data_IF_506813630712
#
_entry.id   IF_506813630712
#
_cell.length_a   1.000
_cell.length_b   1.000
_cell.length_c   1.000
_cell.angle_alpha   90.00
_cell.angle_beta   90.00
_cell.angle_gamma   90.00
#
_symmetry.space_group_name_H-M   'P 1'
#
loop_
_entity.id
_entity.type
_entity.pdbx_description
1 polymer ?
#
# COMPACT_ATOMS: atom_id res chain seq x y z
N UNK A 1 -12.82 3.66 -3.34
CA UNK A 1 -11.67 2.89 -4.39
C UNK A 1 -10.52 1.85 -3.75
N UNK A 2 -10.49 0.54 -4.25
CA UNK A 2 -9.27 -0.05 -3.72
C UNK A 2 -8.10 -0.11 -4.75
N UNK A 3 -6.50 0.23 -4.22
CA UNK A 3 -5.27 0.12 -5.05
C UNK A 3 -4.59 -0.94 -4.16
N UNK A 4 -4.65 -2.00 -4.84
CA UNK A 4 -3.89 -3.13 -4.43
C UNK A 4 -2.46 -3.22 -5.17
N UNK A 5 -1.46 -3.67 -4.60
CA UNK A 5 -0.41 -3.78 -5.11
C UNK A 5 0.07 -5.66 -5.72
N UNK A 6 0.85 -6.21 -6.55
CA UNK A 6 1.09 -7.16 -7.04
C UNK A 6 1.44 -8.32 -5.82
N UNK A 7 1.13 -9.14 -5.50
CA UNK A 7 1.54 -9.94 -4.28
C UNK A 7 2.76 -11.02 -4.50
N UNK A 8 3.62 -10.65 -5.89
CA UNK A 8 4.45 -11.75 -6.32
C UNK A 8 5.70 -11.06 -5.64
N UNK A 9 6.31 -11.96 -4.93
CA UNK A 9 7.93 -12.17 -4.35
C UNK A 9 9.04 -11.04 -5.20
N UNK A 10 9.84 -9.70 -5.37
CA UNK A 10 10.36 -9.54 -6.60
C UNK A 10 11.78 -10.26 -6.25
N UNK A 11 11.99 -10.91 -5.65
CA UNK A 11 13.41 -11.79 -5.45
C UNK A 11 13.00 -13.00 -6.58
N UNK A 12 11.87 -13.37 -7.06
CA UNK A 12 11.41 -14.18 -7.71
C UNK A 12 11.19 -13.79 -9.13
N UNK A 13 11.70 -12.77 -9.60
CA UNK A 13 11.53 -12.20 -10.74
C UNK A 13 13.02 -11.68 -11.16
N UNK A 14 12.87 -11.62 -12.74
CA UNK A 14 13.88 -11.28 -13.69
C UNK A 14 13.69 -9.97 -13.95
N UNK A 15 14.63 -9.69 -14.54
CA UNK A 15 15.11 -7.84 -14.29
C UNK A 15 13.74 -7.47 -15.81
N UNK A 16 13.48 -8.17 -16.27
CA UNK A 16 12.28 -7.94 -17.75
C UNK A 16 11.02 -7.83 -16.70
N UNK A 17 10.58 -8.45 -16.03
CA UNK A 17 9.11 -8.97 -15.14
C UNK A 17 9.74 -7.90 -14.15
N UNK A 18 10.54 -7.56 -13.38
CA UNK A 18 10.62 -6.73 -12.53
C UNK A 18 10.44 -5.02 -13.04
N UNK A 19 10.68 -4.61 -14.03
CA UNK A 19 10.78 -3.60 -14.48
C UNK A 19 9.06 -3.43 -15.59
N UNK A 20 8.80 -4.53 -15.98
CA UNK A 20 7.28 -4.91 -16.20
C UNK A 20 6.13 -4.14 -14.89
N UNK A 21 6.36 -4.95 -13.86
CA UNK A 21 5.83 -5.01 -13.11
C UNK A 21 5.76 -3.23 -12.15
N UNK A 22 6.85 -2.54 -12.68
CA UNK A 22 7.46 -1.56 -11.78
C UNK A 22 5.97 -0.19 -13.25
N UNK A 23 6.22 -0.66 -14.01
CA UNK A 23 5.56 -0.03 -15.37
C UNK A 23 3.88 -0.14 -14.87
N UNK A 24 3.63 -1.28 -14.92
CA UNK A 24 2.49 -1.61 -14.41
C UNK A 24 1.36 -0.93 -13.13
N UNK A 25 2.15 -0.64 -12.12
CA UNK A 25 2.21 -0.37 -10.71
C UNK A 25 2.58 1.25 -10.98
N UNK A 26 3.00 1.71 -11.47
CA UNK A 26 3.05 2.99 -12.04
C UNK A 26 2.11 3.40 -12.77
N UNK A 27 1.01 3.18 -13.72
CA UNK A 27 -0.29 3.22 -14.24
C UNK A 27 -1.19 3.04 -13.40
N UNK A 28 -1.42 2.37 -12.42
CA UNK A 28 -2.19 1.93 -11.47
C UNK A 28 -2.02 3.70 -10.85
N UNK A 29 -0.84 3.62 -10.09
CA UNK A 29 -0.91 4.71 -9.07
C UNK A 29 -1.20 6.55 -9.47
N UNK A 30 -0.70 6.52 -10.81
CA UNK A 30 -0.59 7.67 -11.29
C UNK A 30 -2.50 7.49 -11.61
N UNK A 31 -3.38 6.37 -11.78
CA UNK A 31 -4.38 6.45 -12.08
C UNK A 31 -5.65 7.20 -10.57
N UNK A 32 -4.84 6.30 -9.60
CA UNK A 32 -5.20 5.94 -7.63
C UNK A 32 -4.81 7.83 -7.39
N UNK A 33 -4.04 8.25 -8.11
CA UNK A 33 -3.52 9.74 -7.48
C UNK A 33 -4.42 10.51 -8.13
N UNK A 34 -4.83 10.59 -9.34
CA UNK A 34 -5.83 11.17 -9.85
C UNK A 34 -7.11 11.08 -9.25
N UNK A 35 -7.70 10.06 -9.28
CA UNK A 35 -8.87 9.38 -7.96
C UNK A 35 -8.90 10.59 -6.51
N UNK A 36 -7.59 10.61 -6.06
CA UNK A 36 -7.43 11.06 -4.91
C UNK A 36 -7.88 12.53 -5.39
N UNK A 37 -7.08 12.98 -6.30
CA UNK A 37 -7.60 14.54 -6.49
C UNK A 37 -8.38 15.25 -6.70
N UNK A 38 -9.74 13.92 -6.96
CA UNK A 38 -10.73 14.24 -8.21
C UNK A 38 -11.93 14.84 -7.42
N UNK A 39 -12.12 14.48 -6.09
CA UNK A 39 -13.14 14.97 -4.94
C UNK A 39 -14.04 13.72 -5.74
N UNK A 40 -13.93 13.03 -5.95
CA UNK A 40 -15.20 12.03 -6.47
C UNK A 40 -15.55 10.76 -5.61
N UNK A 41 -14.45 10.43 -4.31
CA UNK A 41 -14.25 9.66 -3.52
C UNK A 41 -14.50 10.14 -2.50
N UNK A 42 -15.09 9.33 -1.45
CA UNK A 42 -15.52 9.79 0.01
C UNK A 42 -14.36 8.87 0.73
N UNK A 43 -14.31 7.51 0.20
CA UNK A 43 -12.67 6.74 0.95
C UNK A 43 -11.95 6.03 -0.11
N UNK A 44 -10.65 5.85 0.01
CA UNK A 44 -9.56 5.42 -0.81
C UNK A 44 -8.83 4.81 -0.40
N UNK A 45 -8.03 3.54 -0.44
CA UNK A 45 -7.75 2.28 0.12
C UNK A 45 -6.79 2.25 -0.69
N UNK A 46 -5.18 2.56 -0.32
CA UNK A 46 -3.91 1.96 -1.15
C UNK A 46 -3.42 0.68 -0.05
N UNK A 47 -4.12 -0.32 -0.51
CA UNK A 47 -3.02 -1.59 0.29
C UNK A 47 -1.78 -1.95 -0.34
N UNK A 48 -1.35 -2.64 0.75
CA UNK A 48 -0.15 -3.20 0.61
C UNK A 48 0.67 -2.14 0.24
N UNK A 49 0.37 -0.66 0.15
CA UNK A 49 1.25 0.19 -0.29
C UNK A 49 2.74 0.30 -0.22
N UNK A 50 2.74 -0.06 1.11
CA UNK A 50 4.13 -0.16 1.75
C UNK A 50 5.24 -1.05 1.25
N UNK A 51 4.92 -1.98 0.79
CA UNK A 51 5.20 -3.29 0.19
C UNK A 51 5.54 -2.68 -1.46
N UNK A 52 5.18 -1.59 -1.65
CA UNK A 52 5.58 -0.94 -3.15
C UNK A 52 6.22 0.07 -2.92
N UNK A 53 6.47 0.61 -1.57
CA UNK A 53 7.16 1.43 -1.43
C UNK A 53 8.91 0.92 -1.25
N UNK A 54 8.86 -0.01 -0.22
CA UNK A 54 9.74 -0.73 0.13
C UNK A 54 10.62 -1.64 -1.05
N UNK A 55 9.89 -1.83 -2.00
CA UNK A 55 10.68 -2.87 -3.29
C UNK A 55 11.09 -1.29 -4.49
N UNK A 56 10.78 -0.26 -3.97
CA UNK A 56 11.72 0.56 -5.17
C UNK A 56 10.19 0.73 -6.34
N UNK A 57 8.84 0.13 -6.13
CA UNK A 57 8.18 0.44 -7.34
C UNK A 57 7.50 1.59 -7.42
N UNK A 58 7.37 2.11 -5.92
CA UNK A 58 6.41 3.43 -6.42
C UNK A 58 7.55 4.36 -5.29
N UNK A 59 7.90 5.10 -5.52
CA UNK A 59 8.73 6.44 -4.86
C UNK A 59 8.20 6.41 -3.43
N UNK A 60 8.80 6.30 -2.07
CA UNK A 60 8.34 7.18 -1.23
C UNK A 60 7.90 8.80 -1.70
N UNK A 61 8.40 9.73 -1.84
CA UNK A 61 8.42 11.18 -2.20
C UNK A 61 6.78 11.00 -2.67
N UNK A 62 6.72 10.58 -3.94
CA UNK A 62 4.86 10.49 -4.35
C UNK A 62 3.84 10.08 -3.50
N UNK A 63 4.25 9.39 -2.45
CA UNK A 63 3.11 8.78 -1.80
C UNK A 63 3.20 9.73 -0.95
N UNK A 64 4.34 10.62 -0.29
CA UNK A 64 4.23 11.48 0.64
C UNK A 64 3.64 12.37 0.43
N UNK A 65 3.65 13.12 -1.12
CA UNK A 65 2.98 14.19 -2.11
C UNK A 65 1.67 14.06 -1.72
N UNK A 66 1.39 12.69 -2.25
CA UNK A 66 -0.37 12.18 -2.37
C UNK A 66 -0.99 12.77 -1.39
N UNK A 67 -0.15 12.29 0.10
CA UNK A 67 -0.83 12.40 1.42
C UNK A 67 -0.80 13.65 1.69
N UNK A 68 0.15 14.44 1.54
CA UNK A 68 -0.05 16.10 2.00
C UNK A 68 -0.97 16.85 0.89
N UNK A 69 -1.19 16.59 -0.32
CA UNK A 69 -2.08 17.65 -1.02
C UNK A 69 -3.56 16.55 -1.25
N UNK A 70 -3.45 15.37 -0.50
CA UNK A 70 -5.41 14.89 -0.54
C UNK A 70 -6.57 16.22 -0.37
N UNK A 71 -7.81 16.14 -0.44
CA UNK A 71 -9.14 16.78 0.37
C UNK A 71 -9.41 16.32 1.26
N UNK A 72 -9.29 17.23 1.91
CA UNK A 72 -9.78 17.40 3.31
C UNK A 72 -11.23 16.36 3.77
N UNK A 73 -11.97 16.14 2.65
CA UNK A 73 -13.35 15.78 2.87
C UNK A 73 -12.74 13.83 2.13
N UNK A 74 -11.67 13.35 2.19
CA UNK A 74 -11.50 12.11 1.71
C UNK A 74 -10.31 11.41 2.64
N UNK A 75 -11.33 10.49 3.01
CA UNK A 75 -10.68 9.47 3.85
C UNK A 75 -9.49 8.49 2.78
N UNK A 76 -8.33 8.95 3.36
CA UNK A 76 -7.38 8.16 2.93
C UNK A 76 -6.65 6.79 3.51
N UNK A 77 -6.32 5.76 3.31
CA UNK A 77 -6.33 4.34 4.25
C UNK A 77 -4.88 3.92 3.53
N UNK A 78 -3.81 4.09 4.01
CA UNK A 78 -2.93 3.14 3.90
C UNK A 78 -2.79 1.75 3.98
N UNK A 79 -2.20 0.76 3.69
CA UNK A 79 -2.12 -0.07 4.73
C UNK A 79 -0.38 -0.85 4.57
N UNK A 80 0.03 -2.06 5.24
CA UNK A 80 0.70 -3.17 4.64
C UNK A 80 1.93 -2.99 6.09
N UNK A 81 3.09 -3.52 5.57
CA UNK A 81 4.26 -3.38 6.82
C UNK A 81 5.39 -2.53 6.78
N UNK A 82 5.84 -2.20 7.96
CA UNK A 82 6.96 -1.23 8.62
C UNK A 82 6.65 -0.21 7.39
N UNK A 83 5.31 0.25 8.05
CA UNK A 83 5.42 1.68 7.56
C UNK A 83 6.60 3.30 7.57
N UNK A 84 7.16 3.67 6.67
CA UNK A 84 7.85 4.75 6.87
C UNK A 84 7.56 6.06 7.42
N UNK A 85 8.77 6.41 8.43
CA UNK A 85 7.83 7.30 9.47
C UNK A 85 7.45 8.74 9.13
N UNK A 86 7.96 9.31 7.68
CA UNK A 86 6.91 9.99 7.33
C UNK A 86 5.89 10.25 7.26
N UNK A 87 5.43 8.68 6.64
CA UNK A 87 4.30 8.73 6.40
C UNK A 87 3.31 8.59 8.44
N UNK A 88 3.83 7.83 8.49
CA UNK A 88 3.74 8.02 10.17
C UNK A 88 3.19 9.44 10.40
N UNK A 89 4.09 10.61 10.27
CA UNK A 89 3.97 11.84 10.88
C UNK A 89 2.81 12.60 10.53
N UNK A 90 2.59 12.31 9.10
CA UNK A 90 1.63 12.55 8.41
C UNK A 90 0.05 12.46 8.82
N UNK A 91 0.22 10.83 9.38
CA UNK A 91 -1.05 9.90 9.53
C UNK A 91 -2.04 10.91 10.40
N UNK A 92 -3.21 10.76 11.02
CA UNK A 92 -4.06 11.64 11.73
C UNK A 92 -4.39 10.23 12.64
N UNK A 93 -4.47 9.06 12.35
CA UNK A 93 -4.21 7.89 13.50
C UNK A 93 -3.77 6.74 12.67
N UNK A 94 -2.86 5.91 13.19
CA UNK A 94 -1.96 5.18 12.79
C UNK A 94 -2.33 3.66 13.79
N UNK A 95 -2.58 2.14 13.42
CA UNK A 95 -2.49 1.34 14.34
C UNK A 95 -1.41 0.11 13.30
N UNK A 96 -1.50 -0.68 14.87
CA UNK A 96 -0.41 -1.42 14.68
C UNK A 96 -1.18 -2.89 15.03
N UNK A 97 -0.89 -3.84 13.89
CA UNK A 97 -1.50 -4.98 14.12
C UNK A 97 -0.67 -6.12 14.34
N UNK A 98 -0.73 -6.76 16.10
CA UNK A 98 0.80 -7.95 16.04
C UNK A 98 0.10 -9.13 16.33
N UNK A 99 0.47 -9.78 15.80
CA UNK A 99 0.42 -11.17 15.45
C UNK A 99 0.90 -11.87 17.10
N UNK A 100 0.30 -12.05 17.76
CA UNK A 100 0.44 -12.41 19.09
C UNK A 100 0.50 -13.87 19.37
N UNK A 101 -0.40 -14.51 18.74
CA UNK A 101 -0.35 -15.79 18.60
C UNK A 101 -1.24 -16.45 16.82
N UNK A 102 -0.15 -16.80 16.16
CA UNK A 102 -0.44 -17.06 14.47
C UNK A 102 -0.53 -18.36 13.98
N UNK A 103 -1.93 -18.19 13.83
CA UNK A 103 -2.76 -19.58 13.58
C UNK A 103 -1.19 -21.08 12.80
N UNK A 104 -0.74 -20.41 11.63
CA UNK A 104 0.22 -20.94 10.81
C UNK A 104 1.62 -20.93 12.03
N UNK A 105 2.13 -20.70 13.11
CA UNK A 105 2.89 -21.18 13.87
C UNK A 105 2.90 -22.74 14.82
N UNK A 106 1.33 -22.40 14.44
CA UNK A 106 0.53 -23.73 15.10
C UNK A 106 0.37 -24.95 14.19
N UNK A 107 1.22 -25.18 12.87
CA UNK A 107 0.39 -25.39 11.49
C UNK A 107 -0.93 -25.58 11.00
N UNK A 108 -1.78 -24.46 11.17
CA UNK A 108 -3.29 -24.01 11.00
C UNK A 108 -2.76 -23.09 9.81
N UNK A 109 -3.19 -23.00 9.01
CA UNK A 109 -2.92 -22.19 7.51
C UNK A 109 -4.09 -20.93 7.86
N UNK A 110 -3.34 -19.78 7.29
CA UNK A 110 -3.87 -18.81 7.38
C UNK A 110 -5.41 -18.86 7.03
N UNK A 111 -6.51 -18.06 6.87
CA UNK A 111 -7.76 -18.24 6.70
C UNK A 111 -7.94 -16.51 6.17
N UNK A 112 -8.28 -16.96 4.78
CA UNK A 112 -8.49 -15.60 4.04
C UNK A 112 -9.24 -13.88 4.60
N UNK A 113 -8.90 -13.13 4.74
CA UNK A 113 -9.66 -12.38 4.94
C UNK A 113 -9.80 -12.10 6.74
N UNK A 114 -9.07 -12.83 7.37
CA UNK A 114 -9.67 -13.04 8.80
C UNK A 114 -7.98 -12.89 9.61
N UNK A 115 -7.04 -13.56 8.44
CA UNK A 115 -5.65 -13.55 9.36
C UNK A 115 -4.48 -12.60 8.44
N UNK A 116 -3.39 -12.06 9.07
CA UNK A 116 -2.68 -12.13 8.29
C UNK A 116 -1.42 -12.26 8.80
#
# INVERSE_FOLDING_TARGET
>A
MLFRSIKKFTWQMNEEEFEKLKEDQRKVFEYTSEAVRSGKWDLIILDEIMGAISSKVIPLEEVVELVKNKPDELELVLTGRDAPQELIELADYVSEIKAVKHPMEKGIPARKGIEN
#
